data_IF_986418250469
#
_entry.id   IF_986418250469
#
_cell.length_a   1.000
_cell.length_b   1.000
_cell.length_c   1.000
_cell.angle_alpha   90.00
_cell.angle_beta   90.00
_cell.angle_gamma   90.00
#
_symmetry.space_group_name_H-M   'P 1'
#
loop_
_entity.id
_entity.type
_entity.pdbx_description
1 polymer ?
#
# COMPACT_ATOMS: atom_id res chain seq x y z
N UNK A 1 7.87 8.95 -11.74
CA UNK A 1 7.00 7.90 -11.34
C UNK A 1 7.84 6.49 -10.99
N UNK A 2 8.73 6.53 -11.69
CA UNK A 2 9.56 5.11 -11.38
C UNK A 2 10.02 4.76 -10.29
N UNK A 3 11.09 5.65 -9.99
CA UNK A 3 11.82 5.59 -8.73
C UNK A 3 11.14 5.33 -7.16
N UNK A 4 9.24 6.25 -7.43
CA UNK A 4 8.72 5.94 -6.03
C UNK A 4 8.25 4.65 -6.17
N UNK A 5 7.87 3.78 -6.95
CA UNK A 5 7.45 2.96 -7.66
C UNK A 5 8.91 1.52 -6.62
N UNK A 6 9.49 1.70 -7.57
CA UNK A 6 11.00 0.97 -6.70
C UNK A 6 10.87 0.99 -5.73
N UNK A 7 10.93 2.11 -4.97
CA UNK A 7 11.15 2.45 -3.42
C UNK A 7 10.30 1.37 -2.68
N UNK A 8 8.95 1.44 -3.11
CA UNK A 8 7.88 0.92 -2.05
C UNK A 8 8.18 -0.83 -2.76
N UNK A 9 8.63 -1.23 -3.78
CA UNK A 9 8.64 -2.38 -4.00
C UNK A 9 10.13 -3.09 -3.09
N UNK A 10 11.26 -2.39 -2.94
CA UNK A 10 12.45 -2.75 -2.30
C UNK A 10 11.45 -2.66 -0.45
N UNK A 11 11.01 -1.91 -0.05
CA UNK A 11 10.58 -1.54 1.00
C UNK A 11 9.68 -2.68 1.74
N UNK A 12 8.82 -3.12 0.85
CA UNK A 12 7.95 -4.34 0.56
C UNK A 12 8.55 -5.63 0.62
N UNK A 13 9.82 -5.70 -0.21
CA UNK A 13 10.94 -6.57 -0.40
C UNK A 13 11.65 -6.98 1.16
N UNK A 14 11.71 -5.92 1.87
CA UNK A 14 12.41 -6.03 2.96
C UNK A 14 11.69 -6.03 3.85
N UNK A 15 9.87 -5.90 3.95
CA UNK A 15 9.19 -6.79 4.96
C UNK A 15 8.64 -8.21 4.91
N UNK A 16 8.54 -8.62 6.03
CA UNK A 16 7.93 -9.95 5.91
C UNK A 16 6.76 -10.13 6.20
N UNK A 17 6.13 -10.93 5.27
CA UNK A 17 4.56 -10.94 5.11
C UNK A 17 3.57 -10.87 5.93
N UNK A 18 3.62 -10.43 7.40
CA UNK A 18 3.17 -9.77 8.55
C UNK A 18 3.01 -8.62 8.84
N UNK A 19 4.22 -8.61 8.69
CA UNK A 19 4.71 -6.93 8.24
C UNK A 19 3.79 -6.11 7.62
N UNK A 20 3.87 -6.67 6.40
CA UNK A 20 3.34 -6.20 4.47
C UNK A 20 1.57 -6.37 4.90
N UNK A 21 1.12 -7.25 5.81
CA UNK A 21 -0.32 -7.31 5.86
C UNK A 21 -0.57 -6.15 6.90
N UNK A 22 -0.03 -5.94 8.12
CA UNK A 22 0.00 -5.21 8.80
C UNK A 22 0.19 -3.53 8.21
N UNK A 23 0.86 -3.23 7.02
CA UNK A 23 1.14 -1.90 6.36
C UNK A 23 -0.15 -1.66 5.48
N UNK A 24 0.03 -2.70 4.84
CA UNK A 24 -1.48 -2.75 4.44
C UNK A 24 -2.80 -2.41 5.14
N UNK A 25 -3.44 -3.20 5.82
CA UNK A 25 -4.27 -2.80 6.88
C UNK A 25 -4.33 -0.77 7.84
N UNK A 26 -3.03 -0.95 8.08
CA UNK A 26 -2.93 0.91 8.22
C UNK A 26 -3.17 1.45 6.85
N UNK A 27 -2.72 1.48 5.66
CA UNK A 27 -2.82 2.16 4.48
C UNK A 27 -4.51 1.89 4.10
N UNK A 28 -5.49 1.08 4.30
CA UNK A 28 -6.75 1.17 4.29
C UNK A 28 -7.33 2.12 5.14
N UNK A 29 -7.12 1.79 6.85
CA UNK A 29 -7.62 2.63 7.64
C UNK A 29 -7.62 4.04 7.45
N UNK A 30 -6.21 4.67 6.46
CA UNK A 30 -6.34 5.92 6.26
C UNK A 30 -6.74 6.84 5.03
N UNK A 31 -6.85 5.37 4.40
CA UNK A 31 -7.63 5.60 3.22
C UNK A 31 -9.15 5.97 3.51
N UNK A 32 -9.92 4.99 4.62
CA UNK A 32 -11.04 5.59 4.52
C UNK A 32 -11.05 7.22 5.28
N UNK A 33 -9.64 7.49 6.16
CA UNK A 33 -9.72 8.71 6.97
C UNK A 33 -10.02 9.68 5.48
N UNK A 34 -9.09 9.79 4.66
CA UNK A 34 -8.79 10.70 3.84
C UNK A 34 -10.47 10.62 3.15
N UNK A 35 -11.33 9.56 2.65
CA UNK A 35 -12.22 9.11 1.97
C UNK A 35 -13.35 10.40 2.98
N UNK A 36 -13.54 10.17 3.82
CA UNK A 36 -14.42 10.43 5.31
C UNK A 36 -14.02 12.13 5.03
N UNK A 37 -12.57 12.55 4.54
CA UNK A 37 -12.17 13.88 4.91
C UNK A 37 -12.64 14.71 3.77
N UNK A 38 -13.03 13.89 2.49
CA UNK A 38 -13.58 14.37 1.79
C UNK A 38 -12.64 14.52 0.57
N UNK A 39 -10.76 13.94 0.78
CA UNK A 39 -9.68 14.13 0.21
C UNK A 39 -9.60 13.02 -0.55
N UNK A 40 -10.30 13.44 -2.18
CA UNK A 40 -10.38 12.00 -2.92
C UNK A 40 -9.30 11.48 -3.42
N UNK A 41 -8.24 12.59 -3.62
CA UNK A 41 -7.52 12.38 -4.75
C UNK A 41 -5.99 11.46 -3.35
N UNK A 42 -5.78 12.07 -2.57
CA UNK A 42 -5.03 11.58 -1.46
C UNK A 42 -5.51 10.30 -0.79
N UNK A 43 -7.01 9.99 -1.44
CA UNK A 43 -7.22 8.27 -1.06
C UNK A 43 -6.78 7.42 -2.28
N UNK A 44 -7.22 8.36 -3.52
CA UNK A 44 -6.61 7.68 -4.64
C UNK A 44 -5.62 7.42 -4.97
N UNK A 45 -4.48 8.40 -4.53
CA UNK A 45 -2.78 7.93 -4.56
C UNK A 45 -2.92 6.89 -3.33
N UNK A 46 -2.97 6.68 -2.26
CA UNK A 46 -3.03 5.83 -1.35
C UNK A 46 -3.49 4.28 -2.05
N UNK A 47 -5.02 4.18 -2.75
CA UNK A 47 -5.45 2.86 -3.28
C UNK A 47 -4.23 2.12 -4.04
N UNK A 48 -3.52 3.16 -5.21
CA UNK A 48 -2.93 2.74 -6.20
C UNK A 48 -1.74 1.91 -5.18
N UNK A 49 -1.14 2.79 -3.76
CA UNK A 49 0.00 2.13 -3.02
C UNK A 49 -0.47 0.61 -2.72
N UNK A 50 -1.79 0.90 -1.69
CA UNK A 50 -2.33 -0.60 -1.19
C UNK A 50 -2.33 -1.34 -2.08
N UNK A 51 -2.77 -1.37 -3.38
CA UNK A 51 -3.02 -2.30 -4.80
C UNK A 51 -1.62 -3.31 -5.00
N UNK A 52 -0.43 -2.14 -4.83
CA UNK A 52 0.84 -2.80 -5.23
C UNK A 52 1.22 -3.11 -3.96
N UNK A 53 1.36 -3.28 -2.60
CA UNK A 53 1.35 -3.52 -1.44
C UNK A 53 0.65 -4.75 -1.53
N UNK A 54 -0.22 -4.89 -2.35
CA UNK A 54 -1.35 -6.54 -1.88
C UNK A 54 -0.77 -7.54 -3.10
N UNK A 55 -0.70 -7.07 -4.65
CA UNK A 55 -0.21 -7.66 -5.21
C UNK A 55 1.29 -8.68 -5.01
N UNK A 56 2.12 -7.73 -3.96
CA UNK A 56 3.59 -7.91 -4.10
C UNK A 56 3.06 -9.41 -2.61
N UNK A 57 2.28 -8.71 -1.74
CA UNK A 57 1.74 -10.42 -1.20
C UNK A 57 1.42 -11.59 -1.35
N UNK A 58 0.66 -10.94 -2.37
CA UNK A 58 -0.03 -12.25 -3.16
C UNK A 58 0.99 -12.75 -3.88
N UNK A 59 2.03 -13.18 -4.77
CA UNK A 59 2.98 -13.32 -5.23
C UNK A 59 4.03 -13.70 -4.35
N UNK A 60 3.95 -13.52 -3.34
CA UNK A 60 5.01 -14.13 -2.35
C UNK A 60 4.26 -15.61 -2.02
N UNK A 61 2.73 -15.65 -1.78
CA UNK A 61 2.44 -16.75 -1.02
C UNK A 61 2.16 -17.67 -2.74
N UNK A 62 2.52 -17.46 -3.95
CA UNK A 62 2.29 -18.46 -4.96
C UNK A 62 4.03 -19.24 -5.10
#
# INVERSE_FOLDING_TARGET
MEGRARAIEDAADAMTDDELKTAITALHARERELLVAGDSEAAFDLMGTTFFLLSTLEGRRR
#
